data_IF_407102702486
#
_entry.id   IF_407102702486
#
_cell.length_a   1.000
_cell.length_b   1.000
_cell.length_c   1.000
_cell.angle_alpha   90.00
_cell.angle_beta   90.00
_cell.angle_gamma   90.00
#
_symmetry.space_group_name_H-M   'P 1'
#
loop_
_entity.id
_entity.type
_entity.pdbx_description
1 polymer ?
#
# COMPACT_ATOMS: atom_id res chain seq x y z
N UNK A 1 -18.52 48.44 7.28
CA UNK A 1 -19.02 48.17 5.28
C UNK A 1 -19.24 49.94 5.19
N UNK A 2 -18.91 50.33 3.92
CA UNK A 2 -19.10 51.63 3.43
C UNK A 2 -20.36 52.12 3.11
N UNK A 3 -21.07 51.12 3.69
CA UNK A 3 -23.11 51.27 3.02
C UNK A 3 -23.40 52.14 4.49
N UNK A 4 -23.96 52.97 3.70
CA UNK A 4 -24.74 54.17 4.60
C UNK A 4 -25.99 53.62 4.32
N UNK A 5 -26.71 53.28 5.82
CA UNK A 5 -28.02 52.68 6.18
C UNK A 5 -29.43 53.16 5.19
N UNK A 6 -30.05 52.89 5.18
CA UNK A 6 -31.67 53.37 4.68
C UNK A 6 -32.10 54.56 5.69
N UNK A 7 -32.26 55.39 4.83
CA UNK A 7 -32.92 56.62 5.47
C UNK A 7 -32.24 57.50 6.37
N UNK A 8 -30.47 57.54 5.86
CA UNK A 8 -29.73 58.21 6.52
C UNK A 8 -28.52 58.54 4.94
N UNK A 9 -27.95 59.63 5.09
CA UNK A 9 -27.08 60.48 4.33
C UNK A 9 -25.58 60.47 5.08
N UNK A 10 -24.53 60.26 4.04
CA UNK A 10 -23.07 60.12 4.55
C UNK A 10 -22.54 61.28 5.49
N UNK A 11 -23.18 62.14 5.58
CA UNK A 11 -22.83 63.46 6.64
C UNK A 11 -23.26 62.91 7.73
N UNK A 12 -24.09 62.27 8.17
CA UNK A 12 -25.07 61.63 9.44
C UNK A 12 -24.04 60.43 10.18
N UNK A 13 -22.74 59.96 9.21
CA UNK A 13 -21.95 59.16 10.17
C UNK A 13 -21.62 59.96 10.92
N UNK A 14 -21.49 58.69 12.07
CA UNK A 14 -20.26 59.61 13.34
C UNK A 14 -21.08 61.31 14.37
N UNK A 15 -22.29 61.06 13.69
CA UNK A 15 -22.45 62.20 14.48
C UNK A 15 -23.94 62.27 15.24
N UNK A 16 -23.67 63.46 16.64
CA UNK A 16 -25.01 62.42 17.41
C UNK A 16 -26.64 62.66 16.35
N UNK A 17 -27.43 61.45 16.53
CA UNK A 17 -28.68 61.71 15.78
C UNK A 17 -28.49 61.06 14.59
N UNK A 18 -27.32 60.67 14.03
CA UNK A 18 -26.83 59.99 13.16
C UNK A 18 -26.64 58.67 13.42
N UNK A 19 -25.66 57.96 12.40
CA UNK A 19 -25.41 56.38 12.41
C UNK A 19 -23.96 56.66 12.71
N UNK A 20 -23.35 55.07 13.24
CA UNK A 20 -22.05 54.66 13.44
C UNK A 20 -22.33 53.17 13.07
N UNK A 21 -20.38 52.82 12.75
CA UNK A 21 -20.14 51.65 12.36
C UNK A 21 -20.21 50.83 13.76
N UNK A 22 -21.18 49.54 13.80
CA UNK A 22 -20.49 48.86 14.84
C UNK A 22 -19.13 48.38 14.64
N UNK A 23 -18.49 48.77 16.11
CA UNK A 23 -17.06 48.59 15.89
C UNK A 23 -16.55 47.27 16.21
N UNK A 24 -17.70 46.25 16.60
CA UNK A 24 -17.22 44.75 16.55
C UNK A 24 -17.42 44.25 15.75
N UNK A 25 -16.29 43.28 15.32
CA UNK A 25 -16.48 41.96 14.24
C UNK A 25 -16.99 40.89 14.78
N UNK A 26 -18.15 40.47 13.86
CA UNK A 26 -18.83 39.26 13.98
C UNK A 26 -17.99 38.16 14.22
N UNK A 27 -18.21 37.59 15.42
CA UNK A 27 -17.30 35.82 15.73
C UNK A 27 -17.65 35.05 14.77
N UNK A 28 -16.04 35.17 13.97
CA UNK A 28 -15.77 33.91 13.11
C UNK A 28 -16.71 32.56 13.27
N UNK A 29 -17.30 32.14 14.18
CA UNK A 29 -18.79 30.54 14.30
C UNK A 29 -19.70 31.43 13.29
N UNK A 30 -20.01 32.40 13.23
CA UNK A 30 -21.57 32.91 12.39
C UNK A 30 -21.28 32.71 10.86
N UNK A 31 -20.15 32.25 10.29
CA UNK A 31 -19.99 32.22 8.85
C UNK A 31 -19.03 31.07 9.33
N UNK A 32 -18.64 30.01 9.75
CA UNK A 32 -18.42 29.08 10.35
C UNK A 32 -19.49 28.12 10.44
N UNK A 33 -20.74 28.07 11.25
CA UNK A 33 -21.96 27.64 11.25
C UNK A 33 -22.91 27.40 9.99
N UNK A 34 -22.41 28.09 9.46
CA UNK A 34 -22.78 28.12 7.42
C UNK A 34 -22.23 27.54 6.45
N UNK A 35 -20.83 26.51 7.18
CA UNK A 35 -20.44 25.70 6.25
C UNK A 35 -20.72 24.98 5.43
N UNK A 36 -21.79 24.27 5.65
CA UNK A 36 -22.41 23.38 5.33
C UNK A 36 -23.39 23.48 3.30
N UNK A 37 -23.95 24.54 4.00
CA UNK A 37 -24.68 25.69 3.23
C UNK A 37 -24.21 26.10 2.03
N UNK A 38 -22.79 27.32 2.62
CA UNK A 38 -22.21 27.90 1.54
C UNK A 38 -21.28 26.41 0.96
N UNK A 39 -20.58 25.99 1.00
CA UNK A 39 -19.95 24.65 0.10
C UNK A 39 -21.07 24.16 -0.64
N UNK A 40 -22.22 23.68 -0.07
CA UNK A 40 -23.26 23.27 -0.97
C UNK A 40 -24.00 24.22 -2.02
N UNK A 41 -23.38 25.72 -2.34
CA UNK A 41 -24.07 26.71 -2.81
C UNK A 41 -25.79 27.06 -2.38
N UNK A 42 -25.70 26.59 -1.01
CA UNK A 42 -27.21 27.40 -0.59
C UNK A 42 -27.74 29.01 -1.44
N UNK A 43 -28.68 29.24 -1.92
CA UNK A 43 -29.02 30.41 -2.50
C UNK A 43 -28.04 31.02 -3.19
N UNK A 44 -27.42 30.47 -3.97
CA UNK A 44 -26.60 31.00 -5.38
C UNK A 44 -27.52 31.04 -5.97
N UNK A 45 -27.28 32.24 -7.36
CA UNK A 45 -28.33 32.07 -8.69
C UNK A 45 -27.90 31.01 -9.44
N UNK A 46 -28.73 30.71 -10.14
CA UNK A 46 -28.78 29.48 -11.17
C UNK A 46 -29.26 28.00 -10.80
N UNK A 47 -29.71 27.22 -11.96
CA UNK A 47 -30.12 25.78 -11.84
C UNK A 47 -29.21 24.91 -11.89
N UNK A 48 -27.88 25.40 -12.29
CA UNK A 48 -26.80 24.52 -12.05
C UNK A 48 -26.47 24.75 -9.90
N UNK A 49 -26.70 25.55 -9.44
CA UNK A 49 -26.10 25.37 -8.16
C UNK A 49 -27.67 25.00 -7.70
N UNK A 50 -28.68 25.27 -7.54
CA UNK A 50 -30.10 24.97 -7.17
C UNK A 50 -29.70 22.73 -7.39
N UNK A 51 -29.40 22.62 -8.55
CA UNK A 51 -29.05 20.70 -8.31
C UNK A 51 -27.92 20.63 -7.82
N UNK A 52 -26.68 21.35 -7.06
CA UNK A 52 -25.48 21.17 -6.71
C UNK A 52 -26.28 21.14 -4.84
N UNK A 53 -27.19 22.07 -4.29
CA UNK A 53 -27.69 22.05 -3.18
C UNK A 53 -28.58 21.16 -3.35
N UNK A 54 -29.39 20.84 -4.28
CA UNK A 54 -30.36 19.35 -3.76
C UNK A 54 -30.01 17.82 -3.62
N UNK A 55 -28.65 18.05 -4.62
CA UNK A 55 -27.54 16.68 -4.55
C UNK A 55 -26.61 16.45 -3.06
N UNK A 56 -26.28 17.89 -2.90
CA UNK A 56 -25.38 17.57 -1.90
C UNK A 56 -25.91 18.32 -0.27
N UNK A 57 -27.26 18.56 0.22
CA UNK A 57 -27.53 19.13 1.21
C UNK A 57 -28.68 18.41 1.45
N UNK A 58 -28.98 17.93 2.74
CA UNK A 58 -27.68 17.48 3.92
C UNK A 58 -26.59 16.50 3.25
N UNK A 59 -25.68 16.79 3.87
CA UNK A 59 -24.36 16.11 3.54
C UNK A 59 -24.10 14.95 4.03
N UNK A 60 -23.15 13.73 3.05
CA UNK A 60 -23.40 12.48 3.90
C UNK A 60 -22.45 12.42 5.52
N UNK A 61 -21.00 12.99 5.36
CA UNK A 61 -20.24 13.26 6.52
C UNK A 61 -20.05 14.25 6.90
N UNK A 62 -19.48 14.87 7.88
CA UNK A 62 -19.07 16.06 8.32
C UNK A 62 -17.79 15.38 9.14
N UNK A 63 -16.20 15.70 9.42
CA UNK A 63 -15.05 15.42 9.64
C UNK A 63 -14.92 16.51 10.80
N UNK A 64 -15.05 16.86 11.87
CA UNK A 64 -14.30 17.76 12.55
C UNK A 64 -13.46 17.08 14.05
N UNK A 65 -12.72 18.02 14.72
CA UNK A 65 -12.12 17.71 16.19
C UNK A 65 -12.95 17.66 17.26
N UNK A 66 -13.15 17.42 18.43
CA UNK A 66 -13.55 17.01 19.19
C UNK A 66 -13.72 17.92 20.33
N UNK A 67 -13.09 19.07 19.97
CA UNK A 67 -12.83 20.33 20.55
C UNK A 67 -13.95 21.08 20.48
N UNK A 68 -14.35 21.61 19.13
CA UNK A 68 -15.66 22.76 18.45
C UNK A 68 -16.57 21.93 18.49
N UNK A 69 -17.10 21.27 19.42
CA UNK A 69 -18.56 20.36 19.35
C UNK A 69 -19.40 21.49 19.88
N UNK A 70 -19.19 21.95 20.93
CA UNK A 70 -19.87 22.92 21.92
C UNK A 70 -20.16 24.38 20.88
N UNK A 71 -19.05 24.70 20.26
CA UNK A 71 -19.34 25.66 19.44
C UNK A 71 -19.86 25.76 18.10
N UNK A 72 -18.72 25.03 16.98
CA UNK A 72 -19.26 24.87 16.09
C UNK A 72 -20.12 23.74 15.30
N UNK A 73 -19.81 22.58 15.70
CA UNK A 73 -20.82 21.56 15.28
C UNK A 73 -22.58 22.21 15.70
N UNK A 74 -22.60 22.82 17.34
CA UNK A 74 -23.86 22.52 17.68
C UNK A 74 -24.29 24.08 16.71
N UNK A 75 -23.91 25.19 16.79
CA UNK A 75 -24.64 26.16 15.93
C UNK A 75 -24.73 26.19 14.98
N UNK A 76 -23.92 25.35 14.14
CA UNK A 76 -23.99 24.54 12.87
C UNK A 76 -25.63 24.17 12.76
N UNK A 77 -26.01 23.01 13.41
CA UNK A 77 -26.71 22.07 13.79
C UNK A 77 -28.46 22.81 14.15
N UNK A 78 -27.96 23.84 15.21
CA UNK A 78 -29.02 25.06 15.02
C UNK A 78 -29.44 25.74 13.89
N UNK A 79 -28.70 25.99 13.40
CA UNK A 79 -28.44 26.89 12.28
C UNK A 79 -29.48 26.56 11.01
N UNK A 80 -28.75 25.12 10.66
CA UNK A 80 -29.76 24.66 9.94
C UNK A 80 -30.88 23.76 10.18
N UNK A 81 -31.44 23.27 11.19
CA UNK A 81 -32.53 22.79 11.89
C UNK A 81 -33.24 24.27 11.68
N UNK A 82 -33.28 25.59 12.18
CA UNK A 82 -33.73 26.78 12.12
C UNK A 82 -34.70 27.06 10.68
N UNK A 83 -33.17 26.75 9.60
CA UNK A 83 -33.65 27.02 8.09
C UNK A 83 -33.91 26.23 7.25
N UNK A 84 -33.35 25.19 7.29
CA UNK A 84 -33.71 24.25 6.40
C UNK A 84 -34.57 23.13 6.97
N UNK A 85 -34.91 23.26 8.24
CA UNK A 85 -35.63 22.33 8.89
C UNK A 85 -34.99 21.00 8.80
N UNK A 86 -34.27 20.51 9.00
CA UNK A 86 -33.06 19.54 8.92
C UNK A 86 -31.67 19.33 9.44
N UNK A 87 -31.13 18.37 10.01
CA UNK A 87 -30.12 17.85 10.32
C UNK A 87 -28.70 18.53 8.99
N UNK A 88 -27.77 18.85 9.31
CA UNK A 88 -26.67 19.46 8.18
C UNK A 88 -26.05 19.00 7.57
N UNK A 89 -26.13 16.97 7.97
CA UNK A 89 -25.66 16.11 7.47
C UNK A 89 -25.82 14.65 8.61
N UNK A 90 -25.64 13.19 8.00
CA UNK A 90 -25.90 12.25 8.34
C UNK A 90 -25.37 11.47 9.23
N UNK A 91 -23.91 11.58 9.15
CA UNK A 91 -23.13 11.31 9.80
C UNK A 91 -21.56 12.70 10.49
N UNK A 92 -21.40 12.38 11.80
CA UNK A 92 -20.47 12.86 12.14
C UNK A 92 -18.93 12.77 12.45
N UNK A 93 -18.10 12.26 12.13
CA UNK A 93 -16.92 11.54 12.92
C UNK A 93 -16.07 12.80 13.38
N UNK A 94 -15.61 12.55 14.69
CA UNK A 94 -14.73 12.89 15.75
C UNK A 94 -13.18 12.50 15.48
N UNK A 95 -12.50 13.74 15.25
CA UNK A 95 -10.36 12.60 15.61
C UNK A 95 -10.50 13.82 17.27
N UNK A 96 -9.34 12.82 17.35
CA UNK A 96 -8.59 13.54 18.45
C UNK A 96 -7.68 14.73 18.17
N UNK A 97 -6.91 14.88 18.65
CA UNK A 97 -5.87 16.21 18.65
C UNK A 97 -4.31 15.59 17.91
N UNK A 98 -4.20 16.43 16.99
CA UNK A 98 -2.59 16.01 16.77
C UNK A 98 -1.56 17.13 17.52
N UNK A 99 -0.95 15.55 17.95
CA UNK A 99 0.00 16.16 18.90
C UNK A 99 1.55 16.17 18.11
N UNK A 100 2.35 16.88 18.81
CA UNK A 100 3.90 17.60 18.57
C UNK A 100 4.64 15.94 18.73
N UNK A 101 6.04 16.05 18.39
CA UNK A 101 6.80 14.19 19.05
C UNK A 101 6.88 14.02 20.31
N UNK A 102 6.81 14.92 21.59
CA UNK A 102 6.33 14.70 22.75
C UNK A 102 5.42 14.74 23.16
N UNK A 103 4.23 14.44 22.63
CA UNK A 103 2.69 14.01 22.78
C UNK A 103 2.42 15.43 23.33
N UNK A 104 2.69 15.99 23.08
CA UNK A 104 2.17 17.36 23.51
C UNK A 104 0.73 18.23 22.66
N UNK A 105 0.21 18.99 23.18
CA UNK A 105 -0.86 19.72 22.04
C UNK A 105 -0.09 20.53 21.35
N UNK A 106 -0.57 20.79 20.09
CA UNK A 106 0.32 21.76 19.51
C UNK A 106 -0.69 23.22 19.13
N UNK A 107 0.77 24.28 19.45
CA UNK A 107 -0.31 25.87 20.04
C UNK A 107 1.15 26.92 19.53
N UNK A 108 0.29 27.64 18.48
CA UNK A 108 0.91 29.09 18.13
C UNK A 108 1.58 29.29 19.34
N UNK A 109 1.10 29.63 20.35
CA UNK A 109 1.74 30.40 21.46
C UNK A 109 3.29 29.57 22.30
N UNK A 110 2.91 28.55 21.58
CA UNK A 110 3.87 27.22 22.29
C UNK A 110 4.95 27.13 21.07
N UNK A 111 4.79 27.51 20.30
CA UNK A 111 6.08 27.38 18.95
C UNK A 111 6.01 25.95 18.55
N UNK A 112 5.20 25.24 19.04
CA UNK A 112 5.93 23.82 18.96
C UNK A 112 4.54 23.01 17.60
N UNK A 113 4.48 23.74 16.55
CA UNK A 113 3.31 23.74 15.76
C UNK A 113 3.94 23.14 14.49
N UNK A 114 4.00 21.94 13.86
CA UNK A 114 4.75 21.47 12.66
C UNK A 114 3.77 21.73 11.45
N UNK A 115 4.04 22.26 10.43
CA UNK A 115 2.94 22.58 9.51
C UNK A 115 3.32 21.83 8.19
N UNK A 116 2.26 20.98 7.70
CA UNK A 116 2.64 20.32 6.41
C UNK A 116 4.01 20.29 5.25
N UNK A 117 4.16 21.54 4.93
CA UNK A 117 4.86 22.29 4.10
C UNK A 117 6.45 21.01 3.80
N UNK A 118 6.61 21.19 5.21
CA UNK A 118 8.19 20.72 5.47
C UNK A 118 7.81 19.22 5.53
N UNK A 119 7.14 18.35 5.79
CA UNK A 119 6.86 16.63 5.62
C UNK A 119 6.27 16.44 4.80
N UNK A 120 5.98 17.08 3.51
CA UNK A 120 5.16 16.98 2.08
C UNK A 120 6.36 17.14 1.30
N UNK A 121 7.38 18.35 1.77
CA UNK A 121 8.45 18.24 0.71
C UNK A 121 10.28 17.07 0.84
N UNK A 122 9.82 16.76 2.57
CA UNK A 122 10.75 15.43 2.50
C UNK A 122 9.71 14.20 2.10
N UNK A 123 9.09 13.47 2.71
CA UNK A 123 8.67 12.48 2.15
C UNK A 123 7.38 12.20 1.25
N UNK A 124 6.48 13.39 0.56
CA UNK A 124 5.45 13.37 -0.11
C UNK A 124 3.86 12.92 -0.18
N UNK A 125 3.52 13.77 -0.69
CA UNK A 125 1.95 13.98 -0.16
C UNK A 125 1.50 12.57 0.29
N UNK A 126 1.81 11.31 -0.73
CA UNK A 126 0.83 10.30 0.03
C UNK A 126 1.77 9.95 1.41
N UNK A 127 2.72 9.96 1.62
CA UNK A 127 3.67 9.26 2.82
C UNK A 127 3.09 10.30 4.24
N UNK A 128 2.30 11.62 3.47
CA UNK A 128 1.95 12.02 5.02
C UNK A 128 0.47 11.69 5.12
N UNK A 129 -0.29 11.52 4.14
CA UNK A 129 -1.58 11.39 3.36
C UNK A 129 -1.58 9.88 4.65
N UNK A 130 -0.88 8.89 4.57
CA UNK A 130 -1.08 7.89 4.53
C UNK A 130 -0.36 7.55 6.61
N UNK A 131 0.14 8.58 6.65
CA UNK A 131 0.65 8.69 7.98
C UNK A 131 -0.96 9.45 8.91
N UNK A 132 -1.72 10.38 8.05
CA UNK A 132 -2.98 10.82 9.06
C UNK A 132 -4.43 9.62 8.38
N UNK A 133 -3.93 9.15 7.95
CA UNK A 133 -5.17 7.81 7.38
C UNK A 133 -4.79 6.93 8.31
N UNK A 134 -3.41 6.82 9.01
CA UNK A 134 -3.17 5.49 9.98
C UNK A 134 -3.77 6.14 11.09
N UNK A 135 -4.27 7.10 11.34
CA UNK A 135 -4.51 7.35 12.69
C UNK A 135 -6.23 7.03 13.23
N UNK A 136 -6.59 6.58 14.43
CA UNK A 136 -7.79 6.64 14.79
C UNK A 136 -8.62 7.22 15.06
N UNK A 137 -10.12 7.26 14.95
CA UNK A 137 -10.95 8.10 15.31
C UNK A 137 -11.38 8.29 16.41
N UNK A 138 -11.63 9.39 17.49
CA UNK A 138 -11.65 9.16 18.80
C UNK A 138 -10.51 9.62 19.20
N UNK A 139 -9.25 9.10 19.23
CA UNK A 139 -7.82 9.00 19.83
C UNK A 139 -6.85 10.64 18.85
N UNK A 140 -5.98 10.44 19.93
CA UNK A 140 -4.76 11.64 19.35
C UNK A 140 -3.65 10.81 18.77
N UNK A 141 -3.61 11.48 17.38
CA UNK A 141 -2.36 11.11 16.79
C UNK A 141 -1.45 11.91 17.36
N UNK A 142 0.41 11.45 17.14
CA UNK A 142 1.37 12.26 17.50
C UNK A 142 2.13 12.66 16.11
N UNK A 143 2.57 13.42 15.88
CA UNK A 143 3.34 13.54 14.71
C UNK A 143 4.25 12.78 14.56
N UNK A 144 4.40 11.82 13.51
CA UNK A 144 5.35 10.46 13.14
C UNK A 144 5.93 10.59 12.19
N UNK A 145 7.46 10.59 11.65
CA UNK A 145 8.05 10.44 10.96
C UNK A 145 8.78 8.78 10.32
N UNK A 146 8.49 8.56 11.43
CA UNK A 146 8.70 6.38 11.06
C UNK A 146 7.11 5.95 10.14
N UNK A 147 6.03 6.72 10.78
CA UNK A 147 5.04 6.47 9.69
C UNK A 147 4.66 6.90 8.20
N UNK A 148 5.62 8.39 8.14
CA UNK A 148 5.71 8.82 7.00
C UNK A 148 6.62 8.16 6.32
N UNK A 149 7.72 7.48 6.67
CA UNK A 149 8.61 6.77 5.93
C UNK A 149 7.94 5.38 5.66
N UNK A 150 6.97 4.56 6.47
CA UNK A 150 6.20 3.55 5.67
C UNK A 150 5.51 4.03 4.74
N UNK A 151 4.63 4.97 4.55
CA UNK A 151 3.28 5.72 3.80
C UNK A 151 4.66 5.49 2.52
N UNK A 152 5.88 6.26 2.51
CA UNK A 152 6.31 6.53 1.28
C UNK A 152 7.12 5.25 0.64
N UNK A 153 7.33 3.99 1.78
CA UNK A 153 7.53 2.68 0.97
C UNK A 153 6.32 2.44 0.58
N UNK A 154 5.26 2.31 1.07
CA UNK A 154 4.13 1.71 0.06
C UNK A 154 3.74 2.06 -0.71
N UNK A 155 3.86 3.53 -1.27
CA UNK A 155 3.87 4.20 -2.64
C UNK A 155 4.75 3.55 -3.49
N UNK A 156 6.08 3.56 -2.71
CA UNK A 156 7.35 3.51 -3.99
C UNK A 156 6.90 1.87 -4.57
N UNK A 157 6.68 1.31 -3.49
CA UNK A 157 6.40 -0.12 -3.72
C UNK A 157 5.34 -0.71 -4.62
N UNK A 158 4.10 0.24 -4.56
CA UNK A 158 3.02 0.11 -5.58
C UNK A 158 3.61 0.28 -6.69
N UNK A 159 4.18 1.35 -7.11
CA UNK A 159 4.69 1.77 -8.44
C UNK A 159 5.52 0.79 -9.06
N UNK A 160 7.03 0.13 -8.04
CA UNK A 160 7.77 -0.96 -8.17
C UNK A 160 7.14 -2.33 -8.72
N UNK A 161 5.73 -2.60 -7.68
CA UNK A 161 5.23 -3.76 -8.25
C UNK A 161 4.44 -3.20 -9.20
N UNK A 162 4.10 -2.64 -10.16
CA UNK A 162 2.93 -2.69 -11.17
C UNK A 162 4.16 -2.46 -12.12
N UNK A 163 5.12 -1.83 -12.04
CA UNK A 163 5.64 -1.60 -13.64
C UNK A 163 6.82 -3.13 -13.44
N UNK A 164 7.08 -4.07 -12.71
CA UNK A 164 7.22 -4.85 -12.77
C UNK A 164 6.36 -6.11 -13.72
N UNK A 165 5.16 -6.13 -12.93
CA UNK A 165 4.09 -7.23 -13.30
C UNK A 165 3.73 -6.76 -15.06
N UNK A 166 3.69 -5.48 -15.34
CA UNK A 166 3.19 -4.71 -16.81
C UNK A 166 4.65 -4.83 -17.63
N UNK A 167 5.87 -4.83 -17.15
CA UNK A 167 7.05 -5.51 -17.96
C UNK A 167 7.20 -7.25 -18.45
N UNK A 168 6.78 -7.73 -17.94
CA UNK A 168 6.22 -9.42 -17.81
C UNK A 168 5.75 -9.44 -19.37
N UNK A 169 6.82 -10.19 -20.62
CA UNK A 169 6.37 -10.76 -21.39
C UNK A 169 6.09 -9.98 -22.43
N UNK A 170 6.92 -8.92 -22.47
CA UNK A 170 7.11 -7.78 -23.20
C UNK A 170 8.64 -7.82 -23.87
N UNK A 171 8.88 -8.32 -25.26
CA UNK A 171 10.08 -8.21 -26.25
C UNK A 171 10.82 -7.28 -25.86
N UNK A 172 10.44 -6.12 -25.33
CA UNK A 172 10.64 -4.64 -25.65
C UNK A 172 12.51 -4.80 -24.51
N UNK A 173 13.72 -4.59 -25.02
CA UNK A 173 14.95 -4.93 -24.04
C UNK A 173 14.60 -3.62 -23.42
N UNK A 174 14.56 -2.25 -23.78
CA UNK A 174 14.40 -1.26 -23.01
C UNK A 174 13.44 -0.86 -21.71
N UNK A 175 12.71 -1.76 -21.01
CA UNK A 175 11.87 -1.71 -19.76
C UNK A 175 10.85 -0.34 -20.16
N UNK A 176 10.76 0.38 -21.08
CA UNK A 176 9.64 1.80 -21.10
C UNK A 176 8.79 0.65 -20.95
N UNK A 177 7.55 1.13 -20.23
CA UNK A 177 6.15 1.00 -19.86
C UNK A 177 5.83 1.72 -21.25
N UNK A 178 5.60 0.83 -22.42
CA UNK A 178 4.84 1.12 -23.56
C UNK A 178 3.39 1.71 -23.21
N UNK A 179 2.88 2.63 -23.50
CA UNK A 179 1.49 2.74 -23.41
C UNK A 179 0.59 1.90 -23.30
N UNK A 180 0.64 1.37 -22.53
CA UNK A 180 -0.44 0.03 -22.00
C UNK A 180 -1.76 -0.22 -23.00
N UNK A 181 -1.81 -0.63 -24.10
CA UNK A 181 -3.17 -0.83 -24.70
C UNK A 181 -4.31 -1.13 -23.53
N UNK A 182 -4.86 -0.96 -23.30
CA UNK A 182 -6.09 -1.41 -21.93
C UNK A 182 -6.32 -2.69 -21.57
N UNK A 183 -5.27 -2.99 -20.67
CA UNK A 183 -4.63 -4.56 -20.38
C UNK A 183 -6.23 -4.90 -19.67
N UNK A 184 -7.28 -6.07 -20.37
CA UNK A 184 -8.33 -6.52 -19.77
C UNK A 184 -8.17 -7.75 -19.67
N UNK A 185 -7.88 -8.17 -18.06
CA UNK A 185 -7.77 -8.97 -17.22
C UNK A 185 -9.35 -9.98 -17.01
N UNK A 186 -9.20 -11.14 -17.99
CA UNK A 186 -10.83 -11.82 -17.90
C UNK A 186 -10.60 -12.59 -16.69
N UNK A 187 -11.00 -12.82 -15.28
CA UNK A 187 -11.22 -13.80 -13.82
C UNK A 187 -11.09 -14.91 -14.80
N UNK A 188 -11.56 -15.80 -15.81
CA UNK A 188 -11.64 -16.98 -15.77
C UNK A 188 -10.23 -17.34 -16.43
N UNK A 189 -9.34 -16.72 -17.31
CA UNK A 189 -7.93 -16.90 -17.62
C UNK A 189 -7.03 -17.62 -15.98
N UNK A 190 -7.38 -17.11 -15.16
CA UNK A 190 -6.97 -17.59 -14.01
C UNK A 190 -7.13 -18.88 -13.39
N UNK A 191 -6.46 -19.89 -13.80
CA UNK A 191 -6.43 -21.49 -13.58
C UNK A 191 -5.93 -21.99 -12.49
N UNK A 192 -4.61 -21.52 -12.36
CA UNK A 192 -3.64 -22.17 -11.53
C UNK A 192 -3.92 -21.76 -10.39
N UNK A 193 -3.87 -22.86 -9.06
CA UNK A 193 -4.45 -22.51 -7.59
C UNK A 193 -3.95 -21.52 -6.50
N UNK A 194 -2.57 -21.56 -7.17
CA UNK A 194 -1.59 -20.25 -6.19
C UNK A 194 -2.36 -18.82 -6.20
N UNK A 195 -2.57 -18.79 -7.78
CA UNK A 195 -3.10 -17.89 -8.32
C UNK A 195 -4.89 -17.60 -8.45
N UNK A 196 -5.16 -18.58 -7.93
CA UNK A 196 -6.98 -18.76 -7.78
C UNK A 196 -6.71 -18.32 -6.07
N UNK A 197 -5.95 -19.01 -5.14
CA UNK A 197 -5.73 -18.07 -3.77
C UNK A 197 -5.68 -17.20 -3.13
N UNK A 198 -4.43 -16.56 -4.12
CA UNK A 198 -4.31 -14.91 -4.37
C UNK A 198 -5.82 -14.00 -4.33
N UNK A 199 -6.53 -14.82 -5.91
CA UNK A 199 -7.89 -13.77 -6.08
C UNK A 199 -8.75 -14.14 -4.39
N UNK A 200 -9.02 -15.13 -3.85
CA UNK A 200 -9.78 -15.48 -3.15
C UNK A 200 -9.12 -14.70 -1.71
N UNK A 201 -7.74 -14.32 -1.42
CA UNK A 201 -7.49 -13.44 -0.30
C UNK A 201 -8.23 -12.08 -0.28
N UNK A 202 -7.89 -11.84 -2.35
CA UNK A 202 -8.24 -9.96 -2.82
C UNK A 202 -10.04 -9.80 -2.44
N UNK A 203 -10.89 -11.09 -2.74
CA UNK A 203 -12.05 -10.98 -2.27
C UNK A 203 -12.33 -10.58 -0.84
N UNK A 204 -11.69 -11.43 0.01
CA UNK A 204 -11.81 -10.87 1.74
C UNK A 204 -11.38 -10.19 1.85
N UNK A 205 -9.84 -9.09 1.27
CA UNK A 205 -9.62 -7.75 1.42
C UNK A 205 -10.72 -6.47 0.72
N UNK A 206 -11.05 -7.10 -0.27
CA UNK A 206 -11.86 -5.93 -0.62
C UNK A 206 -13.33 -5.78 0.25
N UNK A 207 -13.89 -6.85 0.76
CA UNK A 207 -14.83 -7.22 1.51
C UNK A 207 -14.97 -6.41 2.89
N UNK A 208 -13.57 -6.58 3.17
CA UNK A 208 -12.98 -6.00 4.68
C UNK A 208 -12.88 -4.82 4.58
N UNK A 209 -12.06 -4.27 3.39
CA UNK A 209 -11.82 -2.95 3.37
C UNK A 209 -12.98 -1.63 3.24
N UNK A 210 -13.85 -2.63 2.65
CA UNK A 210 -15.60 -2.02 2.25
C UNK A 210 -16.06 -1.68 3.44
N UNK A 211 -16.10 -2.82 4.31
CA UNK A 211 -16.93 -2.84 5.77
C UNK A 211 -16.59 -1.66 6.21
N UNK A 212 -15.46 -1.75 6.53
CA UNK A 212 -14.07 -1.04 7.15
C UNK A 212 -14.98 0.79 7.19
N UNK A 213 -14.90 0.96 5.95
CA UNK A 213 -14.72 2.46 5.46
C UNK A 213 -16.34 2.71 5.39
N UNK A 214 -17.30 1.69 4.67
CA UNK A 214 -19.06 2.18 5.61
C UNK A 214 -19.20 2.32 7.11
N UNK A 215 -18.50 2.07 7.56
CA UNK A 215 -18.39 2.15 8.84
C UNK A 215 -17.38 3.46 9.54
N UNK A 216 -16.73 3.78 8.74
CA UNK A 216 -15.62 5.26 8.63
C UNK A 216 -14.63 4.84 9.50
N UNK A 217 -14.15 3.74 9.50
CA UNK A 217 -12.67 2.81 10.07
C UNK A 217 -11.79 2.76 9.04
N UNK A 218 -11.88 4.15 8.73
CA UNK A 218 -10.64 4.49 7.67
C UNK A 218 -9.24 3.28 7.83
N UNK A 219 -9.05 3.99 9.24
CA UNK A 219 -7.16 2.89 9.43
C UNK A 219 -7.31 1.32 9.66
N UNK A 220 -8.26 0.73 9.89
CA UNK A 220 -8.65 -0.58 9.69
C UNK A 220 -8.87 -1.49 8.41
N UNK A 221 -9.39 0.02 7.21
CA UNK A 221 -8.91 -0.36 5.88
C UNK A 221 -8.14 -0.34 5.50
N UNK A 222 -6.99 0.68 5.42
CA UNK A 222 -5.81 0.86 5.19
C UNK A 222 -4.96 -0.29 5.98
N UNK A 223 -5.02 -1.09 7.06
CA UNK A 223 -4.39 -1.80 8.17
C UNK A 223 -4.46 -3.28 6.74
N UNK A 224 -5.95 -3.36 6.25
CA UNK A 224 -6.54 -4.70 5.93
C UNK A 224 -5.94 -4.77 4.12
N UNK A 225 -6.12 -3.29 3.65
CA UNK A 225 -5.14 -3.44 2.39
C UNK A 225 -3.74 -3.42 2.31
N UNK A 226 -3.12 -2.81 3.30
CA UNK A 226 -1.63 -3.04 3.60
C UNK A 226 -0.97 -4.23 3.65
N UNK A 227 -1.45 -5.34 4.78
CA UNK A 227 -1.06 -6.15 5.23
C UNK A 227 -1.17 -7.36 3.75
N UNK A 228 -2.15 -7.23 3.13
CA UNK A 228 -2.14 -7.81 2.29
C UNK A 228 -1.29 -7.55 0.83
N UNK A 229 -0.81 -6.03 0.69
CA UNK A 229 -0.46 -5.89 -0.45
C UNK A 229 1.05 -5.85 -0.24
N UNK A 230 1.57 -6.14 1.13
CA UNK A 230 2.62 -6.92 1.52
C UNK A 230 3.48 -8.08 1.40
N UNK A 231 2.05 -9.02 1.79
CA UNK A 231 1.93 -10.46 1.43
C UNK A 231 1.94 -10.47 -0.07
N UNK A 232 1.11 -9.98 -0.68
CA UNK A 232 1.12 -10.41 -2.14
C UNK A 232 2.24 -9.84 -3.05
N UNK A 233 3.10 -8.81 -2.98
CA UNK A 233 4.09 -8.13 -3.42
C UNK A 233 5.77 -9.44 -2.64
N UNK A 234 5.60 -9.57 -1.81
CA UNK A 234 7.26 -10.25 -0.99
C UNK A 234 6.64 -11.83 -1.12
N UNK A 235 5.39 -12.25 -0.76
CA UNK A 235 5.11 -13.81 -1.52
C UNK A 235 4.64 -13.88 -2.57
N UNK A 236 3.18 -13.89 -3.11
CA UNK A 236 2.74 -14.44 -4.05
C UNK A 236 3.48 -13.90 -5.28
N UNK A 237 4.09 -12.37 -5.73
CA UNK A 237 4.70 -12.11 -6.62
C UNK A 237 5.77 -12.48 -6.69
N UNK A 238 6.69 -13.30 -5.85
CA UNK A 238 8.03 -13.82 -5.85
C UNK A 238 7.78 -15.35 -6.12
N UNK A 239 6.62 -15.74 -5.46
CA UNK A 239 6.42 -17.63 -5.99
C UNK A 239 6.22 -18.01 -7.53
N UNK A 240 5.43 -16.73 -8.25
CA UNK A 240 4.51 -16.97 -9.53
C UNK A 240 5.49 -15.74 -10.78
N UNK A 241 6.52 -15.53 -10.16
CA UNK A 241 7.54 -14.25 -11.28
C UNK A 241 7.90 -15.45 -12.58
N UNK A 242 8.41 -16.14 -11.74
CA UNK A 242 9.13 -17.34 -12.83
C UNK A 242 8.31 -18.06 -14.15
N UNK A 243 7.05 -18.67 -13.42
CA UNK A 243 6.11 -18.95 -14.18
C UNK A 243 5.28 -18.05 -14.85
N UNK A 244 4.84 -16.27 -14.36
CA UNK A 244 4.90 -15.26 -15.53
C UNK A 244 5.59 -15.18 -16.61
N UNK A 245 6.53 -15.02 -16.22
CA UNK A 245 7.89 -14.64 -17.49
C UNK A 245 8.01 -15.66 -18.31
N UNK A 246 6.90 -17.45 -17.83
CA UNK A 246 7.24 -18.04 -18.92
C UNK A 246 8.75 -19.18 -19.80
N UNK A 247 9.55 -18.43 -18.55
CA UNK A 247 10.87 -19.12 -18.34
C UNK A 247 11.08 -20.67 -18.05
N UNK A 248 12.25 -20.96 -18.67
CA UNK A 248 11.94 -22.70 -18.07
C UNK A 248 12.84 -22.62 -16.53
N UNK A 249 12.42 -23.55 -15.36
CA UNK A 249 12.68 -24.32 -14.28
C UNK A 249 13.85 -24.26 -14.43
N UNK A 250 14.53 -24.40 -13.12
CA UNK A 250 15.67 -25.33 -12.82
C UNK A 250 16.13 -26.40 -13.09
N UNK A 251 15.27 -27.23 -13.44
CA UNK A 251 15.01 -28.73 -14.22
C UNK A 251 14.78 -28.68 -16.07
N UNK A 252 14.64 -27.49 -16.53
CA UNK A 252 14.30 -27.34 -17.72
C UNK A 252 13.18 -27.73 -18.14
N UNK A 253 11.54 -27.30 -17.35
CA UNK A 253 10.47 -27.36 -17.86
C UNK A 253 10.21 -26.23 -17.99
N UNK A 254 9.31 -25.84 -18.76
CA UNK A 254 8.70 -24.68 -19.29
C UNK A 254 7.56 -24.54 -19.04
N UNK A 255 6.86 -23.32 -18.47
CA UNK A 255 5.89 -23.41 -17.99
C UNK A 255 4.38 -23.49 -19.37
N UNK A 256 3.16 -24.04 -19.13
CA UNK A 256 2.23 -24.56 -20.33
C UNK A 256 1.81 -22.49 -20.36
N UNK A 257 1.47 -22.20 -21.89
CA UNK A 257 0.47 -20.87 -21.98
C UNK A 257 -0.58 -20.34 -20.91
N UNK A 258 -0.94 -21.13 -20.81
CA UNK A 258 -2.74 -21.33 -19.94
C UNK A 258 -2.09 -21.12 -18.50
N UNK A 259 -0.47 -21.83 -17.95
CA UNK A 259 -0.26 -21.20 -16.39
C UNK A 259 0.31 -19.59 -16.31
N UNK A 260 1.05 -19.42 -17.42
CA UNK A 260 1.85 -18.23 -18.03
C UNK A 260 0.23 -17.24 -18.38
N UNK A 261 -0.44 -17.17 -18.51
CA UNK A 261 -1.52 -16.52 -18.77
C UNK A 261 -2.15 -16.25 -17.23
N UNK A 262 -2.43 -17.18 -16.58
CA UNK A 262 -3.01 -17.45 -15.30
C UNK A 262 -2.42 -16.64 -14.09
N UNK A 263 -0.77 -16.80 -14.40
CA UNK A 263 -0.48 -15.63 -13.41
C UNK A 263 -0.40 -14.77 -13.71
N UNK A 264 0.09 -13.90 -15.44
CA UNK A 264 0.04 -12.75 -15.47
C UNK A 264 -1.74 -12.00 -15.26
N UNK A 265 -2.91 -12.97 -15.42
CA UNK A 265 -3.91 -12.48 -15.26
C UNK A 265 -4.27 -11.60 -13.69
N UNK A 266 -3.86 -12.89 -12.73
CA UNK A 266 -3.81 -12.80 -11.82
C UNK A 266 -3.02 -11.59 -11.00
N UNK A 267 -1.99 -11.31 -11.56
CA UNK A 267 -1.04 -10.23 -11.40
C UNK A 267 -1.80 -8.68 -11.50
N UNK A 268 -2.14 -9.00 -12.68
CA UNK A 268 -3.22 -7.67 -13.20
C UNK A 268 -3.96 -7.37 -12.62
N UNK A 269 -4.89 -8.38 -12.28
CA UNK A 269 -6.32 -8.32 -11.34
C UNK A 269 -6.22 -8.08 -10.24
N UNK A 270 -4.87 -8.10 -9.50
CA UNK A 270 -4.30 -7.94 -7.72
C UNK A 270 -3.84 -6.45 -7.77
N UNK A 271 -2.69 -5.91 -8.89
CA UNK A 271 -2.85 -4.69 -9.15
C UNK A 271 -3.66 -3.55 -9.58
N UNK A 272 -4.85 -3.63 -10.20
CA UNK A 272 -5.91 -3.28 -9.89
C UNK A 272 -6.52 -2.81 -9.39
N UNK A 273 -6.81 -3.75 -8.12
CA UNK A 273 -7.66 -4.31 -6.95
C UNK A 273 -6.55 -3.49 -6.49
N UNK A 274 -5.44 -3.31 -5.96
CA UNK A 274 -4.35 -2.34 -5.19
C UNK A 274 -4.54 -1.03 -5.78
N UNK A 275 -4.67 -0.65 -6.64
CA UNK A 275 -4.55 0.94 -7.00
C UNK A 275 -5.97 1.21 -6.68
N UNK A 276 -6.89 0.77 -6.64
CA UNK A 276 -8.51 1.08 -6.35
C UNK A 276 -8.59 1.22 -4.78
N UNK A 277 -8.09 0.67 -4.16
CA UNK A 277 -8.60 0.10 -2.95
C UNK A 277 -7.10 1.14 -2.14
N UNK A 278 -6.07 1.58 -2.89
CA UNK A 278 -5.20 2.44 -2.05
C UNK A 278 -5.42 3.71 -2.28
N UNK A 279 -6.32 3.89 -3.58
CA UNK A 279 -6.43 5.44 -4.18
C UNK A 279 -6.79 6.21 -3.16
N UNK A 280 -8.08 5.62 -1.91
CA UNK A 280 -8.11 7.36 -1.10
C UNK A 280 -7.26 7.71 -0.42
N UNK A 281 -6.46 6.72 -0.12
CA UNK A 281 -4.66 6.81 0.92
C UNK A 281 -3.28 7.41 0.00
N UNK A 282 -3.47 6.81 -1.09
CA UNK A 282 -2.19 7.12 -1.45
C UNK A 282 -2.75 8.05 -3.09
N UNK A 283 -3.14 9.08 -3.00
CA UNK A 283 -3.93 9.26 -4.68
C UNK A 283 -2.67 9.32 -5.48
N UNK A 284 -1.63 9.79 -5.40
CA UNK A 284 -0.77 10.40 -6.16
C UNK A 284 -0.01 8.89 -7.00
N UNK A 285 0.52 8.01 -5.95
CA UNK A 285 1.01 6.53 -6.47
C UNK A 285 -0.04 6.12 -6.64
N UNK A 286 -1.65 5.39 -6.80
CA UNK A 286 -2.57 5.23 -7.09
C UNK A 286 -2.80 6.15 -8.82
N UNK A 287 -3.29 7.40 -8.87
CA UNK A 287 -3.68 7.59 -9.97
C UNK A 287 -2.00 7.07 -11.23
N UNK A 288 -0.89 7.32 -10.91
CA UNK A 288 0.65 6.92 -11.38
C UNK A 288 0.38 5.52 -11.87
N UNK A 289 -0.10 4.67 -11.19
CA UNK A 289 0.13 3.16 -11.62
C UNK A 289 -1.91 3.03 -12.39
N UNK A 290 -2.26 3.69 -12.35
CA UNK A 290 -3.91 3.50 -13.06
C UNK A 290 -3.49 4.13 -14.24
N UNK A 291 -2.95 5.53 -14.84
CA UNK A 291 -2.61 5.72 -15.98
C UNK A 291 -1.58 4.33 -16.93
N UNK A 292 -1.04 3.93 -16.33
CA UNK A 292 -0.08 3.12 -16.59
C UNK A 292 -0.90 1.57 -17.05
N UNK A 293 -2.08 1.01 -16.42
CA UNK A 293 -3.03 -0.13 -16.96
C UNK A 293 -4.30 0.31 -17.80
N UNK A 294 -4.50 1.53 -18.13
CA UNK A 294 -5.85 2.01 -17.73
C UNK A 294 -5.54 3.39 -18.92
N UNK A 295 -4.80 3.22 -19.70
CA UNK A 295 -4.27 4.50 -20.41
C UNK A 295 -5.85 5.47 -21.35
N UNK A 296 -5.96 6.87 -21.10
CA UNK A 296 -7.34 6.98 -21.67
C UNK A 296 -8.24 6.70 -21.38
N UNK A 297 -8.81 5.92 -20.05
CA UNK A 297 -9.75 5.53 -19.39
C UNK A 297 -10.34 6.54 -18.31
N UNK A 298 -9.56 7.37 -18.09
CA UNK A 298 -9.55 8.42 -17.12
C UNK A 298 -8.91 8.51 -15.82
N UNK A 299 -9.78 9.11 -14.50
CA UNK A 299 -8.89 8.93 -13.29
C UNK A 299 -8.86 7.81 -12.22
N UNK A 300 -8.51 6.97 -11.63
CA UNK A 300 -8.83 6.14 -10.64
C UNK A 300 -9.71 6.72 -9.26
N UNK A 301 -9.66 7.89 -8.98
CA UNK A 301 -10.43 8.44 -8.68
C UNK A 301 -11.81 8.71 -8.68
N UNK A 302 -12.33 8.50 -10.12
CA UNK A 302 -13.50 8.25 -10.81
C UNK A 302 -14.04 7.32 -11.15
N UNK A 303 -13.05 5.60 -11.15
CA UNK A 303 -13.00 4.64 -11.26
C UNK A 303 -14.02 3.47 -10.25
N UNK A 304 -15.08 3.42 -10.59
CA UNK A 304 -15.78 2.46 -9.38
C UNK A 304 -14.79 1.64 -8.39
N UNK A 305 -15.38 1.53 -6.99
CA UNK A 305 -14.75 0.94 -6.48
C UNK A 305 -14.97 -0.59 -6.52
N UNK A 306 -13.82 -1.79 -5.99
CA UNK A 306 -13.82 -2.89 -6.08
C UNK A 306 -14.55 -3.73 -5.90
N UNK A 307 -15.51 -4.73 -6.19
CA UNK A 307 -15.98 -5.90 -5.61
C UNK A 307 -15.84 -6.83 -5.60
N UNK A 308 -16.16 -8.18 -4.98
CA UNK A 308 -15.23 -9.24 -4.51
C UNK A 308 -16.14 -9.83 -5.47
N UNK A 309 -17.08 -10.08 -6.33
CA UNK A 309 -17.90 -10.73 -6.83
C UNK A 309 -15.86 -10.92 -7.69
N UNK A 310 -15.52 -10.60 -8.83
CA UNK A 310 -14.43 -11.01 -9.64
C UNK A 310 -13.76 -11.56 -9.25
N UNK A 311 -13.32 -11.49 -8.17
CA UNK A 311 -12.26 -12.13 -7.42
C UNK A 311 -12.52 -13.17 -7.09
N UNK A 312 -13.79 -13.68 -6.61
CA UNK A 312 -14.61 -14.93 -6.37
C UNK A 312 -14.45 -16.03 -7.48
N UNK A 313 -14.92 -14.95 -8.44
CA UNK A 313 -15.31 -15.92 -9.80
C UNK A 313 -13.97 -16.27 -10.11
N UNK A 314 -12.83 -15.30 -10.15
CA UNK A 314 -10.92 -16.01 -10.28
C UNK A 314 -10.80 -16.72 -9.44
N UNK A 315 -11.26 -16.95 -8.50
CA UNK A 315 -10.69 -18.21 -7.30
C UNK A 315 -10.87 -19.17 -7.08
N UNK A 316 -12.52 -19.34 -7.61
CA UNK A 316 -13.51 -20.84 -7.74
C UNK A 316 -12.81 -21.67 -6.46
N UNK A 317 -13.16 -21.16 -5.64
CA UNK A 317 -13.57 -21.72 -4.43
C UNK A 317 -12.43 -22.34 -3.99
N UNK A 318 -11.01 -21.82 -4.17
CA UNK A 318 -9.58 -22.35 -3.37
C UNK A 318 -10.00 -21.57 -1.95
N UNK A 319 -9.28 -21.99 -1.19
CA UNK A 319 -8.93 -21.38 -0.24
C UNK A 319 -8.00 -20.55 -0.16
N UNK A 320 -7.92 -19.20 0.74
CA UNK A 320 -7.09 -18.48 0.41
C UNK A 320 -5.59 -18.96 1.35
N UNK A 321 -6.15 -20.08 2.37
CA UNK A 321 -4.64 -20.20 3.13
C UNK A 321 -3.54 -20.84 2.43
N UNK A 322 -3.63 -21.63 1.40
CA UNK A 322 -2.71 -21.89 0.34
C UNK A 322 -1.52 -20.86 -0.06
N UNK A 323 -2.39 -19.75 -0.31
CA UNK A 323 -1.46 -18.47 -0.48
C UNK A 323 -0.27 -18.51 0.87
N UNK A 324 -1.00 -18.33 1.76
CA UNK A 324 -0.21 -18.36 3.32
C UNK A 324 0.60 -19.59 3.49
N UNK A 325 0.50 -20.39 3.51
CA UNK A 325 1.50 -21.97 3.66
C UNK A 325 2.17 -21.70 2.46
N UNK A 326 2.23 -21.65 1.20
CA UNK A 326 3.03 -21.20 0.25
C UNK A 326 4.54 -20.25 0.50
N UNK A 327 3.96 -19.28 1.39
CA UNK A 327 4.42 -18.20 1.56
C UNK A 327 5.69 -18.46 2.63
N UNK A 328 4.60 -18.98 3.87
CA UNK A 328 5.58 -19.63 5.05
C UNK A 328 6.70 -20.94 4.44
N UNK A 329 6.64 -21.94 3.45
CA UNK A 329 7.01 -22.66 3.11
C UNK A 329 9.18 -21.93 2.03
N UNK A 330 8.47 -20.78 1.44
CA UNK A 330 9.30 -20.21 0.95
C UNK A 330 10.37 -19.26 1.58
N UNK A 331 9.43 -18.80 2.83
CA UNK A 331 9.99 -17.95 4.07
C UNK A 331 11.61 -19.09 4.81
N UNK A 332 10.75 -20.05 4.90
CA UNK A 332 11.52 -21.10 5.57
C UNK A 332 12.86 -21.92 4.50
N UNK A 333 12.56 -21.53 3.45
CA UNK A 333 13.41 -21.80 2.14
C UNK A 333 14.81 -21.38 2.29
N UNK A 334 14.32 -19.44 2.47
CA UNK A 334 15.16 -18.62 2.13
C UNK A 334 15.30 -18.38 3.44
N UNK A 335 15.26 -18.94 4.54
CA UNK A 335 15.49 -18.67 6.49
C UNK A 335 16.49 -19.81 6.42
N UNK A 336 16.63 -20.97 6.07
CA UNK A 336 18.00 -21.85 5.74
C UNK A 336 19.51 -21.20 4.58
N UNK A 337 18.90 -20.50 3.46
CA UNK A 337 19.97 -20.03 3.30
C UNK A 337 20.88 -18.84 3.86
N UNK A 338 19.53 -18.17 4.72
CA UNK A 338 20.39 -17.03 4.91
C UNK A 338 21.37 -17.71 6.47
N UNK A 339 20.33 -18.40 6.95
CA UNK A 339 21.32 -19.23 8.70
C UNK A 339 22.34 -19.93 7.74
N UNK A 340 22.96 -20.46 6.83
CA UNK A 340 23.97 -20.94 5.86
C UNK A 340 24.55 -19.88 5.29
N UNK A 341 24.78 -18.27 5.66
CA UNK A 341 25.42 -17.44 4.96
C UNK A 341 25.59 -17.15 3.26
N UNK A 342 24.54 -18.07 2.54
CA UNK A 342 24.66 -18.79 1.27
C UNK A 342 23.93 -17.58 0.45
N UNK A 343 24.31 -17.31 -0.89
CA UNK A 343 23.23 -15.91 -2.12
C UNK A 343 22.30 -17.21 -1.74
N UNK A 344 20.92 -16.17 -2.13
CA UNK A 344 19.57 -16.72 -2.47
C UNK A 344 19.41 -17.92 -3.27
N UNK A 345 20.78 -17.20 -4.63
CA UNK A 345 20.62 -17.55 -6.15
C UNK A 345 20.49 -19.29 -5.38
N UNK A 346 21.52 -19.70 -4.50
CA UNK A 346 22.25 -20.93 -4.14
C UNK A 346 20.76 -22.21 -4.44
N UNK A 347 21.12 -23.28 -5.22
CA UNK A 347 20.64 -24.03 -5.52
C UNK A 347 20.24 -25.07 -3.84
N UNK A 348 19.05 -25.27 -3.70
CA UNK A 348 18.58 -26.45 -2.61
C UNK A 348 18.72 -27.65 -3.75
N UNK A 349 19.74 -28.85 -3.15
CA UNK A 349 19.60 -30.05 -4.02
C UNK A 349 18.78 -31.10 -3.46
N UNK A 350 18.49 -30.95 -2.07
CA UNK A 350 16.95 -31.39 -1.33
C UNK A 350 16.37 -30.66 -0.29
N UNK A 351 15.51 -31.05 0.67
CA UNK A 351 14.25 -30.27 1.48
C UNK A 351 13.65 -31.24 2.22
N UNK A 352 13.69 -31.20 3.53
CA UNK A 352 12.14 -31.66 3.48
C UNK A 352 11.76 -30.72 4.36
N UNK A 353 10.49 -30.17 4.50
CA UNK A 353 9.25 -29.53 4.92
C UNK A 353 8.81 -30.19 6.11
N UNK A 354 9.11 -29.21 7.56
CA UNK A 354 8.06 -30.04 8.56
C UNK A 354 7.05 -29.30 8.77
N UNK A 355 5.65 -29.76 8.28
CA UNK A 355 4.36 -29.55 7.96
C UNK A 355 3.74 -30.45 8.54
N UNK A 356 2.41 -29.83 9.08
CA UNK A 356 0.85 -30.68 9.45
C UNK A 356 0.03 -31.31 8.15
N UNK A 357 -0.31 -32.25 8.59
CA UNK A 357 -1.06 -33.13 7.37
C UNK A 357 -1.76 -32.23 6.49
N UNK A 358 -2.66 -31.23 7.02
CA UNK A 358 -3.48 -30.05 6.62
C UNK A 358 -3.16 -29.21 5.36
N UNK A 359 -1.63 -29.05 6.18
CA UNK A 359 -0.77 -27.98 5.47
C UNK A 359 0.25 -28.08 4.30
N UNK A 360 0.59 -29.50 4.78
CA UNK A 360 0.72 -30.73 3.42
C UNK A 360 0.12 -30.80 2.44
N UNK A 361 -1.03 -30.96 2.57
CA UNK A 361 -2.27 -31.25 1.88
C UNK A 361 -2.69 -30.00 0.70
N UNK A 362 -2.86 -29.01 1.70
CA UNK A 362 -2.76 -27.66 0.75
C UNK A 362 -1.68 -27.12 -0.21
N UNK A 363 -0.34 -27.31 -0.02
CA UNK A 363 0.68 -26.87 -0.46
C UNK A 363 0.92 -27.86 -1.38
N UNK A 364 0.25 -29.02 -1.73
CA UNK A 364 0.80 -29.87 -2.56
C UNK A 364 0.33 -29.48 -4.26
N UNK A 365 -0.74 -28.60 -4.60
CA UNK A 365 -0.98 -28.18 -5.59
C UNK A 365 0.27 -26.79 -6.08
N UNK A 366 0.79 -26.33 -5.22
CA UNK A 366 1.73 -25.08 -5.10
C UNK A 366 2.80 -25.21 -5.09
N UNK A 367 3.93 -26.76 -5.08
CA UNK A 367 5.06 -27.09 -5.46
C UNK A 367 6.28 -26.98 -5.99
N UNK A 368 5.49 -26.90 -7.38
CA UNK A 368 6.32 -26.54 -8.49
C UNK A 368 6.75 -24.54 -7.87
N UNK A 369 5.47 -23.71 -7.81
CA UNK A 369 6.03 -22.61 -7.67
C UNK A 369 7.02 -22.23 -6.31
N UNK A 370 6.90 -23.06 -5.40
CA UNK A 370 7.50 -23.53 -4.10
C UNK A 370 8.72 -23.86 -4.64
N UNK A 371 8.99 -24.29 -5.06
CA UNK A 371 10.23 -25.48 -5.83
C UNK A 371 11.22 -24.10 -6.40
N UNK A 372 10.57 -23.53 -7.83
CA UNK A 372 11.33 -22.32 -8.40
C UNK A 372 11.41 -21.18 -7.63
N UNK A 373 10.61 -20.95 -7.17
CA UNK A 373 11.00 -19.15 -5.65
C UNK A 373 11.54 -19.88 -4.95
N UNK A 374 12.21 -21.04 -4.42
CA UNK A 374 12.97 -21.18 -3.78
C UNK A 374 14.36 -21.87 -3.92
N UNK A 375 14.38 -22.06 -5.23
CA UNK A 375 15.53 -22.66 -5.71
C UNK A 375 15.90 -23.89 -5.64
N UNK A 376 14.65 -24.86 -5.51
CA UNK A 376 15.09 -26.33 -4.78
C UNK A 376 15.19 -27.01 -6.61
N UNK A 377 15.75 -27.55 -6.90
CA UNK A 377 16.29 -28.23 -7.88
C UNK A 377 16.05 -29.85 -7.80
N UNK A 378 15.82 -30.47 -6.61
CA UNK A 378 15.98 -31.97 -6.23
C UNK A 378 14.40 -31.83 -5.47
N UNK A 379 14.69 -33.13 -4.38
CA UNK A 379 13.16 -33.75 -3.60
C UNK A 379 12.78 -32.53 -2.81
N UNK A 380 11.55 -32.37 -2.92
CA UNK A 380 10.90 -31.60 -1.66
C UNK A 380 10.04 -33.14 -0.96
N UNK A 381 10.15 -33.17 0.15
CA UNK A 381 10.30 -34.17 1.53
C UNK A 381 9.05 -33.66 2.40
N UNK A 382 7.86 -34.31 2.76
CA UNK A 382 7.70 -33.85 4.30
C UNK A 382 7.42 -34.34 5.42
N UNK A 383 8.04 -34.13 6.80
CA UNK A 383 7.65 -34.83 7.52
C UNK A 383 6.71 -34.19 8.89
N UNK A 384 6.34 -34.81 9.72
CA UNK A 384 5.75 -33.94 10.81
C UNK A 384 6.16 -33.28 11.28
N UNK A 385 5.81 -32.18 12.00
CA UNK A 385 6.53 -30.89 12.30
C UNK A 385 7.24 -31.21 13.08
N UNK A 386 7.34 -32.21 14.54
CA UNK A 386 8.51 -32.96 15.65
C UNK A 386 9.73 -33.20 14.82
N UNK A 387 9.23 -34.06 13.84
CA UNK A 387 9.87 -34.38 13.22
C UNK A 387 11.23 -33.78 12.36
N UNK A 388 10.89 -32.88 11.80
CA UNK A 388 11.86 -31.86 10.88
C UNK A 388 12.07 -30.58 11.49
N UNK A 389 11.65 -30.45 13.12
CA UNK A 389 12.28 -29.53 13.60
C UNK A 389 13.97 -30.25 14.01
N UNK A 390 13.88 -31.72 14.17
CA UNK A 390 15.25 -32.70 14.50
C UNK A 390 15.86 -32.60 12.86
N UNK A 391 15.18 -32.93 11.81
CA UNK A 391 16.19 -32.86 10.75
C UNK A 391 16.62 -31.81 10.16
N UNK A 392 15.63 -30.26 10.18
CA UNK A 392 16.31 -29.11 9.92
C UNK A 392 17.59 -28.87 10.69
N UNK A 393 18.38 -29.41 12.14
CA UNK A 393 19.24 -29.27 12.68
C UNK A 393 20.27 -30.11 12.12
N UNK A 394 20.06 -31.22 12.02
CA UNK A 394 21.09 -32.57 11.05
C UNK A 394 21.30 -31.70 9.80
N UNK A 395 20.47 -31.41 9.11
CA UNK A 395 20.97 -30.88 7.73
C UNK A 395 21.60 -29.29 7.87
N UNK A 396 21.53 -28.51 8.68
CA UNK A 396 22.23 -27.16 8.92
C UNK A 396 23.20 -27.38 9.30
N UNK A 397 23.94 -28.58 10.03
CA UNK A 397 25.18 -29.17 10.76
C UNK A 397 25.71 -29.85 9.84
N UNK A 398 25.66 -30.42 9.07
CA UNK A 398 25.94 -30.82 7.87
C UNK A 398 26.50 -30.11 6.29
N UNK A 399 25.46 -29.33 6.67
CA UNK A 399 25.92 -28.07 5.48
C UNK A 399 27.07 -27.10 6.13
N UNK A 400 27.02 -27.00 7.33
CA UNK A 400 28.22 -25.85 7.53
C UNK A 400 29.37 -27.04 7.97
N UNK A 401 29.66 -27.90 7.74
CA UNK A 401 30.39 -29.26 7.73
C UNK A 401 31.15 -28.93 6.42
N UNK A 402 30.40 -29.05 5.48
CA UNK A 402 30.04 -29.25 3.99
C UNK A 402 31.13 -27.90 3.79
N UNK A 403 30.38 -26.56 3.99
CA UNK A 403 31.39 -25.24 3.82
C UNK A 403 32.56 -25.11 4.00
N UNK A 404 32.69 -25.47 5.52
CA UNK A 404 33.97 -25.34 6.58
C UNK A 404 34.70 -26.23 5.67
N UNK A 405 34.65 -27.47 5.12
CA UNK A 405 35.49 -28.62 4.53
C UNK A 405 35.67 -27.71 3.32
N UNK A 406 35.05 -26.49 2.64
CA UNK A 406 35.22 -26.39 1.09
C UNK A 406 36.21 -24.82 1.12
N UNK A 407 35.90 -24.27 2.59
CA UNK A 407 36.58 -23.42 2.66
C UNK A 407 37.84 -23.65 3.24
N UNK A 408 38.34 -24.94 4.32
CA UNK A 408 39.73 -25.25 4.45
C UNK A 408 40.50 -25.71 2.83
N UNK A 409 39.47 -26.67 2.15
CA UNK A 409 40.01 -26.79 0.67
C UNK A 409 40.32 -25.00 -0.36
N UNK A 410 39.20 -24.28 -0.24
CA UNK A 410 40.18 -22.65 -0.43
C UNK A 410 41.04 -22.51 -0.01
N UNK A 411 41.36 -22.43 1.23
CA UNK A 411 42.63 -21.55 2.09
C UNK A 411 43.79 -22.51 1.75
N UNK A 412 43.67 -23.92 1.74
CA UNK A 412 45.31 -24.38 1.58
C UNK A 412 45.02 -24.57 -0.10
N UNK A 413 44.23 -24.23 -1.11
CA UNK A 413 44.81 -24.01 -2.19
C UNK A 413 45.44 -22.66 -2.79
N UNK A 414 44.67 -21.43 -1.45
CA UNK A 414 45.53 -20.25 -1.60
C UNK A 414 47.03 -20.38 -0.67
N UNK A 415 47.15 -20.91 -0.20
CA UNK A 415 48.36 -20.99 0.25
C UNK A 415 49.58 -21.90 -0.53
N UNK A 416 49.23 -23.02 -1.35
CA UNK A 416 49.86 -23.27 -2.40
C UNK A 416 49.95 -22.32 -3.59
N UNK A 417 49.34 -21.30 -3.92
CA UNK A 417 49.23 -20.25 -5.11
C UNK A 417 50.09 -19.39 -4.37
N UNK A 418 50.49 -19.14 -2.94
CA UNK A 418 51.48 -18.57 -2.47
C UNK A 418 52.72 -19.08 -2.02
N UNK A 419 52.97 -20.16 -2.29
CA UNK A 419 54.04 -20.54 -2.25
C UNK A 419 54.78 -20.67 -3.69
N UNK A 420 53.75 -20.86 -4.54
CA UNK A 420 54.50 -20.61 -6.29
C UNK A 420 54.55 -19.15 -6.60
N UNK A 421 54.07 -18.38 -6.00
CA UNK A 421 54.46 -17.41 -6.47
C UNK A 421 56.04 -16.20 -5.62
N UNK A 422 56.24 -16.86 -4.99
CA UNK A 422 57.67 -16.39 -3.94
C UNK A 422 59.59 -16.69 -4.59
N UNK A 423 58.77 -17.23 -5.96
CA UNK A 423 60.23 -17.36 -6.97
C UNK A 423 60.15 -16.70 -8.04
N UNK A 424 60.38 -15.67 -7.68
CA UNK A 424 60.21 -14.74 -8.87
C UNK A 424 60.79 -13.12 -9.17
N UNK A 425 61.70 -12.79 -8.69
CA UNK A 425 62.47 -11.68 -8.66
C UNK A 425 61.96 -10.44 -9.63
N UNK A 426 61.18 -9.55 -9.77
CA UNK A 426 60.94 -8.46 -10.30
C UNK A 426 61.87 -7.86 -10.92
N UNK A 427 61.41 -7.56 -12.36
CA UNK A 427 62.85 -6.57 -13.22
C UNK A 427 62.86 -5.13 -13.16
N UNK A 428 63.78 -4.80 -12.72
CA UNK A 428 64.29 -3.28 -12.45
C UNK A 428 63.47 -1.89 -13.43
N UNK A 429 63.08 -1.12 -12.84
CA UNK A 429 61.91 -0.46 -13.15
C UNK A 429 63.28 0.52 -13.88
N UNK A 430 63.06 1.14 -15.05
CA UNK A 430 63.87 1.92 -16.00
C UNK A 430 63.41 3.48 -15.54
N UNK A 431 64.66 4.18 -15.10
CA UNK A 431 64.24 5.99 -14.54
C UNK A 431 63.31 6.65 -15.87
N UNK A 432 62.29 7.09 -15.86
CA UNK A 432 61.59 8.52 -16.27
C UNK A 432 62.54 9.62 -16.11
N UNK A 433 62.92 10.12 -17.70
CA UNK A 433 63.71 11.15 -17.85
C UNK A 433 62.35 12.38 -18.14
N UNK A 434 62.74 13.23 -17.82
CA UNK A 434 61.46 14.88 -17.48
C UNK A 434 60.72 15.08 -18.34
#
# INVERSE_FOLDING_TARGET
TDDVPEGYTEDQRDVPGGFTAEPDIMDTWATSSLTPQIVTRWEEPGEENQAIFNATFPMDLRPQGQDIIRTWLFSTVDRAHLENKCLPWAHATLSGWILDPDHKKMSKSKGNVVVPDKPIKQFGADAVRYWAASARLGLDATYDEGQMKIGRRLAIKLLNATKFALAIGREDENHHVAEAATATWNPADVTEPLDRAAMAKMALVVREATAALNSYEHSKALEAIEDYFWQFCDDYIELVKNRAYGTADATGNVPSETAVKSARTALGLGLDAFARLLAPFLPYAAEEVWSWMHAGEGSVHRAAWPTPDVYEAAAAKVSPELLAHAGEALAALRGIKSKAKVSMKTPILSVTLGVADDVRESIQSALGDIAEAGRVVGKISFAGALAAAKAVKATADAAKDALDKAKAETEAAAEVIVEESELGEPPAKKPKKK
#
